data_IF_140062995428
#
_entry.id   IF_140062995428
#
_cell.length_a   1.000
_cell.length_b   1.000
_cell.length_c   1.000
_cell.angle_alpha   90.00
_cell.angle_beta   90.00
_cell.angle_gamma   90.00
#
_symmetry.space_group_name_H-M   'P 1'
#
loop_
_entity.id
_entity.type
_entity.pdbx_description
1 polymer ?
#
# COMPACT_ATOMS: atom_id res chain seq x y z
N UNK A 1 -11.92 -8.39 10.61
CA UNK A 1 -11.13 -7.50 10.09
C UNK A 1 -9.67 -7.42 10.62
N UNK A 2 -8.75 -6.49 9.87
CA UNK A 2 -8.04 -6.72 10.06
C UNK A 2 -7.73 -5.11 10.67
N UNK A 3 -7.04 -4.70 11.90
CA UNK A 3 -7.30 -3.45 12.15
C UNK A 3 -5.68 -3.29 12.93
N UNK A 4 -4.89 -2.54 11.99
CA UNK A 4 -3.43 -1.54 12.17
C UNK A 4 -3.12 -0.15 13.14
N UNK A 5 -2.71 -0.22 14.32
CA UNK A 5 -2.87 1.13 15.05
C UNK A 5 -1.25 1.37 14.40
N UNK A 6 -1.42 2.60 14.12
CA UNK A 6 -0.17 3.78 14.03
C UNK A 6 -0.31 4.27 15.10
N UNK A 7 0.70 4.38 15.90
CA UNK A 7 1.07 4.72 17.04
C UNK A 7 1.51 5.96 16.89
N UNK A 8 2.67 6.56 16.01
CA UNK A 8 3.81 7.10 15.78
C UNK A 8 2.75 8.56 16.36
N UNK A 9 1.79 9.04 16.10
CA UNK A 9 1.28 10.76 16.09
C UNK A 9 0.28 9.83 16.70
N UNK A 10 -0.09 9.31 17.47
CA UNK A 10 -1.60 9.33 18.24
C UNK A 10 -2.23 8.08 17.48
N UNK A 11 -3.37 7.61 18.26
CA UNK A 11 -4.05 6.83 17.93
C UNK A 11 -5.07 7.06 16.49
N UNK A 12 -4.40 6.55 15.19
CA UNK A 12 -5.61 6.59 14.15
C UNK A 12 -6.31 5.12 13.54
N UNK A 13 -7.24 5.08 13.50
CA UNK A 13 -8.45 4.25 13.03
C UNK A 13 -7.29 3.76 11.63
N UNK A 14 -7.16 2.57 11.40
CA UNK A 14 -6.80 1.44 10.19
C UNK A 14 -7.37 1.78 8.98
N UNK A 15 -7.43 3.30 8.55
CA UNK A 15 -7.60 3.39 7.01
C UNK A 15 -6.83 2.45 5.81
N UNK A 16 -7.35 2.03 5.48
CA UNK A 16 -6.80 1.14 4.18
C UNK A 16 -7.22 1.16 3.28
N UNK A 17 -6.21 1.10 1.86
CA UNK A 17 -6.51 1.50 0.47
C UNK A 17 -6.71 0.18 0.18
N UNK A 18 -7.86 -0.56 -0.26
CA UNK A 18 -8.39 -1.55 -1.21
C UNK A 18 -8.38 -1.64 -2.30
N UNK A 19 -7.24 -2.57 -2.98
CA UNK A 19 -7.57 -2.62 -4.57
C UNK A 19 -7.82 -3.82 -4.65
N UNK A 20 -9.14 -3.72 -5.84
CA UNK A 20 -10.16 -4.63 -6.19
C UNK A 20 -9.53 -4.83 -7.82
N UNK A 21 -9.67 -6.35 -7.98
CA UNK A 21 -9.78 -6.68 -8.88
C UNK A 21 -10.97 -6.38 -10.07
N UNK A 22 -11.48 -6.22 -11.16
CA UNK A 22 -11.98 -5.25 -12.02
C UNK A 22 -12.53 -6.92 -12.28
N UNK A 23 -12.47 -7.72 -12.86
CA UNK A 23 -12.90 -9.43 -12.73
C UNK A 23 -11.86 -10.14 -11.98
N UNK A 24 -12.78 -11.11 -11.69
CA UNK A 24 -12.66 -12.65 -11.00
C UNK A 24 -11.28 -13.54 -12.08
N UNK A 25 -11.02 -12.83 -12.82
CA UNK A 25 -10.39 -13.57 -13.88
C UNK A 25 -8.71 -13.27 -14.17
N UNK A 26 -8.30 -12.18 -13.52
CA UNK A 26 -6.97 -11.11 -13.43
C UNK A 26 -6.07 -11.75 -12.61
N UNK A 27 -6.39 -13.11 -11.48
CA UNK A 27 -5.59 -13.46 -10.38
C UNK A 27 -5.32 -12.16 -9.39
N UNK A 28 -4.34 -12.40 -8.00
CA UNK A 28 -4.42 -11.30 -7.56
C UNK A 28 -3.53 -9.81 -8.12
N UNK A 29 -3.92 -9.43 -7.43
CA UNK A 29 -3.19 -7.97 -7.69
C UNK A 29 -1.44 -7.90 -7.26
N UNK A 30 -1.66 -8.60 -5.96
CA UNK A 30 -0.16 -8.86 -5.34
C UNK A 30 -0.17 -10.40 -4.77
N UNK A 31 1.36 -11.06 -4.51
CA UNK A 31 1.86 -12.35 -4.29
C UNK A 31 2.38 -12.22 -3.31
N UNK A 32 2.31 -13.96 -2.24
CA UNK A 32 3.14 -13.16 -1.08
C UNK A 32 4.70 -13.10 -1.38
N UNK A 33 5.56 -12.21 -0.55
CA UNK A 33 6.71 -11.78 -0.66
C UNK A 33 6.86 -10.21 -1.14
N UNK A 34 5.27 -9.57 -1.79
CA UNK A 34 5.86 -8.80 -2.60
C UNK A 34 5.24 -7.12 -1.32
N UNK A 35 5.21 -7.62 -0.20
CA UNK A 35 4.75 -7.10 1.16
C UNK A 35 5.88 -6.04 1.14
N UNK A 36 5.69 -4.73 1.35
CA UNK A 36 6.14 -3.41 1.54
C UNK A 36 6.67 -2.78 -0.25
N UNK A 37 6.17 -3.43 -0.89
CA UNK A 37 6.11 -2.48 -2.00
C UNK A 37 4.95 -1.41 -2.11
N UNK A 38 5.21 -0.42 -2.81
CA UNK A 38 5.04 0.76 -3.19
C UNK A 38 3.91 0.42 -4.02
N UNK A 39 2.54 1.06 -4.06
CA UNK A 39 1.26 1.12 -4.74
C UNK A 39 1.38 2.51 -5.18
N UNK A 40 1.39 2.75 -6.74
CA UNK A 40 1.14 3.69 -7.57
C UNK A 40 0.13 3.77 -8.72
N UNK A 41 -0.43 5.40 -8.56
CA UNK A 41 -1.39 5.24 -9.85
C UNK A 41 -0.84 5.45 -11.40
N UNK A 42 -1.52 5.51 -12.09
CA UNK A 42 -1.40 5.88 -13.29
C UNK A 42 -0.32 6.66 -14.20
N UNK A 43 -0.61 7.71 -12.88
CA UNK A 43 0.45 9.37 -13.17
C UNK A 43 1.63 9.03 -12.04
N UNK A 44 2.34 7.70 -11.70
CA UNK A 44 3.47 7.61 -10.52
C UNK A 44 3.07 8.45 -9.65
N UNK A 45 1.66 8.63 -9.19
CA UNK A 45 1.83 9.13 -7.51
C UNK A 45 1.88 7.87 -6.34
N UNK A 46 2.76 8.28 -5.39
CA UNK A 46 2.51 7.28 -4.32
C UNK A 46 1.16 6.95 -3.84
N UNK A 47 0.51 5.85 -3.70
CA UNK A 47 -0.69 5.73 -3.31
C UNK A 47 -0.82 5.27 -2.15
N UNK A 48 -0.16 4.04 -1.85
CA UNK A 48 -0.07 3.67 -0.54
C UNK A 48 1.43 2.21 -0.44
N UNK A 49 1.36 1.70 0.57
CA UNK A 49 2.18 0.96 0.97
C UNK A 49 1.40 -0.24 1.01
N UNK A 50 1.88 -1.30 0.42
CA UNK A 50 1.41 -2.73 0.10
C UNK A 50 1.36 -3.56 1.70
N UNK A 51 0.42 -4.07 2.05
CA UNK A 51 0.44 -4.62 3.50
C UNK A 51 0.27 -6.32 3.56
N UNK A 52 -0.65 -6.47 2.76
CA UNK A 52 -1.24 -8.05 2.59
C UNK A 52 -2.37 -8.19 1.74
N UNK A 53 -3.26 -8.91 0.74
CA UNK A 53 -3.78 -9.77 0.30
C UNK A 53 -4.50 -10.43 1.27
N UNK A 54 -5.88 -10.82 0.66
CA UNK A 54 -6.70 -11.65 1.34
C UNK A 54 -6.63 -13.14 0.89
N UNK A 55 -5.76 -13.42 -0.24
CA UNK A 55 -5.94 -14.74 -0.53
C UNK A 55 -7.05 -15.11 -1.49
N UNK A 56 -7.13 -14.99 -2.71
CA UNK A 56 -8.14 -16.23 -3.05
C UNK A 56 -8.36 -17.65 -3.25
N UNK A 57 -9.33 -18.20 -2.61
CA UNK A 57 -9.70 -19.79 -2.82
C UNK A 57 -9.97 -19.99 -4.51
N UNK A 58 -9.66 -20.91 -4.47
CA UNK A 58 -9.52 -21.42 -6.02
C UNK A 58 -10.41 -21.19 -7.24
N UNK A 59 -12.01 -20.98 -6.35
CA UNK A 59 -13.16 -20.79 -7.01
C UNK A 59 -13.42 -19.40 -6.69
N UNK A 60 -13.34 -18.49 -7.78
CA UNK A 60 -14.67 -17.15 -7.84
C UNK A 60 -14.30 -16.01 -6.45
N UNK A 61 -13.13 -15.89 -5.85
CA UNK A 61 -13.21 -15.01 -4.90
C UNK A 61 -11.64 -14.11 -5.53
N UNK A 62 -12.63 -12.58 -5.57
CA UNK A 62 -12.29 -11.33 -6.15
C UNK A 62 -11.02 -11.24 -4.44
N UNK A 63 -10.16 -11.48 -5.03
CA UNK A 63 -8.47 -11.09 -4.22
C UNK A 63 -8.58 -9.58 -4.04
N UNK A 64 -8.77 -9.17 -2.36
CA UNK A 64 -8.52 -7.86 -2.03
C UNK A 64 -7.13 -7.84 -1.79
N UNK A 65 -6.61 -6.75 -2.21
CA UNK A 65 -5.11 -6.21 -1.51
C UNK A 65 -5.29 -5.25 -0.90
N UNK A 66 -4.80 -5.47 0.43
CA UNK A 66 -4.84 -4.01 1.31
C UNK A 66 -2.83 -2.81 1.13
N UNK A 67 -3.06 -1.74 1.46
CA UNK A 67 -1.90 -0.92 1.42
C UNK A 67 -2.46 0.22 2.83
N UNK A 68 -1.32 0.91 3.23
CA UNK A 68 -1.50 1.69 3.80
C UNK A 68 -1.21 3.13 3.28
N UNK A 69 -2.40 3.78 3.40
CA UNK A 69 -2.42 5.09 2.46
C UNK A 69 -1.32 6.22 2.88
N UNK A 70 -0.57 6.76 1.63
CA UNK A 70 0.46 6.74 1.27
C UNK A 70 0.28 8.80 1.95
N UNK A 71 -0.75 9.26 1.92
CA UNK A 71 -0.84 10.59 2.09
C UNK A 71 -0.91 10.65 3.66
N UNK A 72 -1.13 9.65 4.82
CA UNK A 72 -0.99 9.80 6.04
C UNK A 72 0.38 9.10 6.80
N UNK A 73 1.12 8.32 5.88
CA UNK A 73 1.68 6.92 6.16
C UNK A 73 3.37 8.11 5.89
N UNK A 74 3.51 8.73 4.97
CA UNK A 74 4.42 9.95 4.83
C UNK A 74 4.73 11.06 5.89
N UNK A 75 3.85 11.00 6.28
CA UNK A 75 4.27 12.01 7.82
C UNK A 75 4.62 11.54 9.16
N UNK A 76 4.30 10.08 9.36
CA UNK A 76 5.14 9.64 9.84
C UNK A 76 6.29 9.02 9.49
N UNK A 77 6.73 8.65 8.22
CA UNK A 77 8.02 8.22 7.96
C UNK A 77 8.68 9.26 7.72
N UNK A 78 8.40 10.50 7.40
CA UNK A 78 9.44 11.79 7.57
C UNK A 78 9.91 12.17 8.82
N UNK A 79 8.84 12.22 10.14
CA UNK A 79 9.24 12.11 11.43
C UNK A 79 10.24 11.47 11.99
N UNK A 80 9.97 9.98 11.30
CA UNK A 80 10.82 8.87 12.16
C UNK A 80 12.14 9.03 11.11
N UNK A 81 12.30 9.22 9.76
CA UNK A 81 13.45 9.59 8.37
C UNK A 81 13.46 10.95 8.50
N UNK A 82 13.96 11.89 9.09
CA UNK A 82 14.40 13.11 8.56
C UNK A 82 15.50 13.21 6.89
N UNK A 83 14.66 13.41 6.21
CA UNK A 83 15.67 13.46 5.03
C UNK A 83 15.01 11.81 3.98
N UNK A 84 13.91 11.40 4.08
CA UNK A 84 13.16 10.74 3.71
C UNK A 84 13.02 11.10 2.49
N UNK A 85 13.05 10.88 1.03
CA UNK A 85 12.35 10.96 -0.33
C UNK A 85 12.19 10.03 -1.32
N UNK A 86 10.62 10.16 -1.48
CA UNK A 86 10.35 9.20 -2.53
C UNK A 86 10.84 9.31 -4.05
N UNK A 87 11.07 10.07 -4.10
CA UNK A 87 11.69 11.11 -5.82
C UNK A 87 13.13 10.75 -5.94
N UNK A 88 13.65 9.84 -6.78
CA UNK A 88 14.90 9.84 -6.94
C UNK A 88 15.15 10.79 -8.05
N UNK A 89 16.32 11.49 -7.53
CA UNK A 89 16.96 12.76 -8.24
C UNK A 89 17.24 11.77 -9.69
N UNK A 90 16.37 12.13 -10.93
CA UNK A 90 17.07 11.64 -12.04
C UNK A 90 18.66 12.72 -12.40
N UNK A 91 19.29 11.28 -11.91
CA UNK A 91 21.09 12.66 -12.73
C UNK A 91 20.70 12.94 -14.87
N UNK A 92 19.72 13.80 -14.67
CA UNK A 92 19.78 14.29 -15.79
C UNK A 92 20.54 15.04 -15.86
N UNK A 93 22.12 15.07 -16.10
CA UNK A 93 22.86 16.00 -16.93
C UNK A 93 22.79 16.05 -18.15
#
# INVERSE_FOLDING_TARGET
>A
SHVRRYSALGSRDSVEVAVLSYNGHSGPFSKPGDSGSIIVDALGKFVALLTSGTGSTDSDSSDITFGSPMYWLWEIIKAQFPGANLYFEDEDN
#
